data_IF_998296986485
#
_entry.id   IF_998296986485
#
_cell.length_a   1.000
_cell.length_b   1.000
_cell.length_c   1.000
_cell.angle_alpha   90.00
_cell.angle_beta   90.00
_cell.angle_gamma   90.00
#
_symmetry.space_group_name_H-M   'P 1'
#
loop_
_entity.id
_entity.type
_entity.pdbx_description
1 polymer ?
#
# COMPACT_ATOMS: atom_id res chain seq x y z
N UNK A 1 12.43 3.58 4.85
CA UNK A 1 13.57 4.52 5.03
C UNK A 1 13.63 4.93 6.39
N UNK A 2 12.35 4.84 7.02
CA UNK A 2 12.71 5.08 8.92
C UNK A 2 13.11 3.67 9.56
N UNK A 3 13.16 2.60 8.67
CA UNK A 3 13.59 1.25 9.48
C UNK A 3 15.12 1.28 8.75
N UNK A 4 15.63 1.78 8.31
CA UNK A 4 17.04 1.75 7.76
C UNK A 4 17.80 3.20 8.93
N UNK A 5 16.58 4.02 9.35
CA UNK A 5 17.44 5.00 10.27
C UNK A 5 17.00 6.10 9.47
N UNK A 6 17.36 6.14 8.34
CA UNK A 6 17.59 7.61 7.39
C UNK A 6 16.66 8.94 7.92
N UNK A 7 15.08 8.97 8.21
CA UNK A 7 14.04 9.79 9.12
C UNK A 7 13.15 9.01 9.71
N UNK A 8 13.28 9.95 11.00
CA UNK A 8 12.26 9.59 12.10
C UNK A 8 10.77 9.31 11.40
N UNK A 9 9.79 8.43 11.94
CA UNK A 9 8.67 7.98 11.16
C UNK A 9 7.57 9.26 12.09
N UNK A 10 7.98 10.09 12.70
CA UNK A 10 7.04 11.44 13.04
C UNK A 10 7.72 12.79 12.60
N UNK A 11 9.05 12.54 11.61
CA UNK A 11 9.23 13.35 11.04
C UNK A 11 8.08 13.77 9.93
N UNK A 12 8.02 15.58 9.56
CA UNK A 12 7.08 15.80 9.07
C UNK A 12 7.35 15.77 7.22
N UNK A 13 8.48 15.80 6.71
CA UNK A 13 8.46 14.90 5.70
C UNK A 13 8.07 13.49 5.82
N UNK A 14 8.63 12.86 6.35
CA UNK A 14 8.17 11.26 6.34
C UNK A 14 6.41 11.12 6.41
N UNK A 15 5.77 11.72 7.02
CA UNK A 15 4.49 11.82 6.78
C UNK A 15 4.04 12.57 5.54
N UNK A 16 4.12 13.36 5.59
CA UNK A 16 3.69 13.83 4.39
C UNK A 16 4.38 13.47 3.34
N UNK A 17 5.25 12.24 2.86
CA UNK A 17 5.66 11.41 2.13
C UNK A 17 4.42 10.11 2.06
N UNK A 18 3.86 9.78 3.12
CA UNK A 18 3.19 8.73 3.28
C UNK A 18 1.83 9.55 2.92
N UNK A 19 1.50 10.19 3.11
CA UNK A 19 0.18 11.15 2.48
C UNK A 19 0.09 11.80 1.26
N UNK A 20 1.82 11.47 0.53
CA UNK A 20 1.62 11.96 -0.91
C UNK A 20 1.32 10.82 -1.56
N UNK A 21 1.97 9.70 -1.24
CA UNK A 21 1.74 8.28 -1.45
C UNK A 21 0.35 7.68 -1.59
N UNK A 22 -0.62 7.83 -0.56
CA UNK A 22 -1.74 7.47 -0.42
C UNK A 22 -2.35 8.63 -2.10
N UNK A 23 -2.40 10.26 -1.42
CA UNK A 23 -3.29 10.50 -2.59
C UNK A 23 -2.61 10.12 -4.39
N UNK A 24 -2.05 10.02 -4.41
CA UNK A 24 -1.17 9.49 -5.87
C UNK A 24 -1.39 7.97 -5.88
N UNK A 25 -1.32 7.21 -5.46
CA UNK A 25 -1.00 5.50 -5.74
C UNK A 25 -2.06 4.81 -5.11
N UNK A 26 -2.78 5.21 -3.87
CA UNK A 26 -4.15 4.67 -3.26
C UNK A 26 -5.11 4.40 -4.45
N UNK A 27 -5.82 3.04 -4.80
CA UNK A 27 -6.70 3.35 -5.50
C UNK A 27 -7.93 2.15 -5.04
N UNK A 28 -8.96 2.32 -4.32
CA UNK A 28 -9.84 1.31 -4.02
C UNK A 28 -9.29 0.16 -2.71
N UNK A 29 -8.34 0.92 -1.75
CA UNK A 29 -7.71 -0.01 -0.45
C UNK A 29 -6.59 -0.83 -1.29
N UNK A 30 -5.64 -0.96 -2.69
CA UNK A 30 -4.90 -1.15 -3.03
C UNK A 30 -3.96 -0.30 -3.38
N UNK A 31 -2.67 -0.72 -3.39
CA UNK A 31 -1.54 0.54 -3.95
C UNK A 31 -1.38 0.22 -5.39
N UNK A 32 -0.76 1.07 -6.24
CA UNK A 32 -0.02 1.11 -7.11
C UNK A 32 1.35 1.12 -7.23
N UNK A 33 2.35 0.32 -7.38
CA UNK A 33 3.90 0.65 -7.60
C UNK A 33 4.43 2.02 -8.18
N UNK A 34 3.73 2.62 -9.63
CA UNK A 34 3.72 3.61 -9.66
C UNK A 34 2.56 3.69 -10.83
N UNK A 35 2.83 5.34 -11.02
CA UNK A 35 1.36 5.56 -12.16
C UNK A 35 2.06 6.64 -13.36
N UNK A 36 2.55 6.26 -13.48
CA UNK A 36 3.14 6.41 -14.87
C UNK A 36 3.01 5.88 -16.22
N UNK A 37 2.56 6.41 -17.49
CA UNK A 37 2.74 5.74 -18.07
C UNK A 37 4.15 5.61 -18.67
N UNK A 38 4.11 4.04 -18.83
CA UNK A 38 5.26 2.91 -19.28
C UNK A 38 5.03 2.60 -20.29
N UNK A 39 5.93 2.04 -20.93
CA UNK A 39 5.59 1.18 -22.55
C UNK A 39 4.78 -0.20 -22.45
N UNK A 40 4.38 -0.39 -21.16
CA UNK A 40 3.39 -0.75 -21.03
C UNK A 40 1.92 -0.81 -20.20
N UNK A 41 1.46 0.60 -20.32
CA UNK A 41 0.16 1.48 -20.44
C UNK A 41 0.01 1.70 -18.85
N UNK A 42 -1.25 1.64 -18.69
CA UNK A 42 -1.25 2.06 -17.27
C UNK A 42 -1.26 0.83 -16.84
N UNK A 43 -0.66 0.96 -15.02
CA UNK A 43 -0.98 -0.94 -14.75
C UNK A 43 -1.94 -1.02 -14.31
N UNK A 44 -2.41 -2.48 -14.38
CA UNK A 44 -4.23 -2.86 -14.08
C UNK A 44 -3.64 -3.78 -12.92
N UNK A 45 -3.11 -4.01 -12.68
CA UNK A 45 -3.08 -4.71 -11.12
C UNK A 45 -2.17 -3.73 -9.74
N UNK A 46 -2.71 -3.73 -8.45
CA UNK A 46 -1.89 -3.36 -7.63
C UNK A 46 -0.71 -4.55 -7.15
N UNK A 47 0.23 -3.93 -6.79
CA UNK A 47 1.14 -4.93 -5.91
C UNK A 47 0.73 -5.17 -4.57
N UNK A 48 0.51 -6.01 -4.24
CA UNK A 48 0.15 -6.68 -2.82
C UNK A 48 1.04 -5.99 -1.33
N UNK A 49 2.62 -6.44 -1.89
CA UNK A 49 3.73 -5.94 -0.94
C UNK A 49 3.66 -4.46 -0.72
N UNK A 50 2.91 -3.44 -1.48
CA UNK A 50 3.44 -2.12 -1.47
C UNK A 50 2.20 -1.55 -0.53
N UNK A 51 0.88 -2.28 -0.32
CA UNK A 51 -0.10 -1.78 0.33
C UNK A 51 0.14 -2.40 1.21
N UNK A 52 0.98 -3.10 2.08
CA UNK A 52 1.54 -3.78 3.45
C UNK A 52 2.77 -3.09 3.87
N UNK A 53 3.68 -2.25 3.07
CA UNK A 53 4.25 -1.43 3.63
C UNK A 53 3.76 -0.07 4.09
N UNK A 54 2.46 0.01 3.15
CA UNK A 54 1.74 1.37 3.38
C UNK A 54 1.20 1.47 4.55
N UNK A 55 0.53 0.03 4.96
CA UNK A 55 -0.29 0.10 6.02
C UNK A 55 0.36 0.17 7.14
N UNK A 56 1.68 -0.28 7.29
CA UNK A 56 2.89 -0.21 8.14
C UNK A 56 3.17 1.05 8.44
N UNK A 57 3.59 1.65 7.66
CA UNK A 57 3.75 3.05 7.41
C UNK A 57 2.68 3.84 7.98
N UNK A 58 1.20 4.05 7.78
CA UNK A 58 0.25 4.19 8.32
C UNK A 58 0.33 4.19 9.99
N UNK A 59 0.53 3.35 10.21
CA UNK A 59 0.55 2.83 12.07
C UNK A 59 1.81 3.67 12.75
N UNK A 60 2.54 3.54 11.82
CA UNK A 60 3.84 4.20 12.28
C UNK A 60 4.12 5.99 12.36
N UNK A 61 3.44 6.34 11.95
CA UNK A 61 3.06 8.13 11.65
C UNK A 61 1.61 7.98 12.51
N UNK A 62 1.08 7.18 13.24
CA UNK A 62 0.18 7.49 14.23
C UNK A 62 -1.43 6.90 14.03
N UNK A 63 -1.73 6.79 12.59
CA UNK A 63 -2.82 6.36 11.83
C UNK A 63 -3.19 4.95 12.00
N UNK A 64 -3.07 4.39 13.32
CA UNK A 64 -3.53 3.04 13.70
C UNK A 64 -4.84 2.57 13.69
N UNK A 65 -6.05 3.12 13.17
CA UNK A 65 -7.29 2.96 13.05
C UNK A 65 -7.17 2.67 11.51
N UNK A 66 -6.68 3.38 10.81
CA UNK A 66 -7.18 3.62 9.09
C UNK A 66 -5.93 2.37 8.78
N UNK A 67 -4.83 2.21 9.07
CA UNK A 67 -3.65 0.88 9.05
C UNK A 67 -4.77 -0.47 9.15
N UNK A 68 -4.85 -0.64 10.64
CA UNK A 68 -6.25 -1.50 11.32
C UNK A 68 -7.10 -2.00 9.72
N UNK A 69 -7.72 -0.85 9.48
CA UNK A 69 -8.94 -1.73 8.43
C UNK A 69 -8.29 -1.59 7.12
N UNK A 70 -7.37 -1.63 6.51
CA UNK A 70 -7.04 -1.38 5.57
C UNK A 70 -5.87 -3.04 5.74
N UNK A 71 -5.57 -3.03 6.79
CA UNK A 71 -5.00 -4.71 6.72
C UNK A 71 -5.87 -5.80 6.79
N UNK A 72 -6.95 -5.07 7.58
CA UNK A 72 -8.14 -6.10 7.49
C UNK A 72 -8.60 -6.63 6.46
N UNK A 73 -8.82 -5.30 5.24
CA UNK A 73 -9.41 -5.76 4.17
C UNK A 73 -8.50 -6.35 2.91
N UNK A 74 -6.96 -6.48 3.71
CA UNK A 74 -5.84 -6.87 2.49
C UNK A 74 -6.02 -8.46 3.04
N UNK A 75 -5.90 -8.91 4.33
CA UNK A 75 -6.50 -10.34 4.80
C UNK A 75 -7.20 -10.94 3.98
N UNK A 76 -8.58 -10.55 3.81
CA UNK A 76 -9.54 -11.17 3.35
C UNK A 76 -9.76 -11.51 1.93
N UNK A 77 -8.35 -11.06 1.08
CA UNK A 77 -7.97 -11.53 -0.35
C UNK A 77 -6.64 -11.97 -0.13
N UNK A 78 -6.27 -13.03 1.27
CA UNK A 78 -6.31 -14.39 0.86
C UNK A 78 -6.51 -15.83 0.28
N UNK A 79 -5.78 -16.36 -0.56
CA UNK A 79 -6.60 -17.45 -0.56
C UNK A 79 -6.52 -18.32 -0.03
N UNK A 80 -7.59 -19.69 0.15
CA UNK A 80 -8.25 -20.51 1.05
C UNK A 80 -7.03 -21.09 1.58
N UNK A 81 -5.22 -20.77 0.79
CA UNK A 81 -4.46 -21.56 2.13
C UNK A 81 -3.61 -20.26 2.77
N UNK A 82 -4.28 -19.30 3.10
CA UNK A 82 -3.64 -17.82 3.78
C UNK A 82 -2.25 -17.22 2.40
N UNK A 83 -2.49 -17.47 1.11
CA UNK A 83 -1.44 -17.33 0.71
C UNK A 83 -1.72 -16.02 -0.03
N UNK A 84 -0.94 -14.80 -0.56
CA UNK A 84 -1.27 -13.24 -1.21
C UNK A 84 -0.85 -13.42 -2.30
N UNK A 85 -1.05 -13.28 -3.66
CA UNK A 85 -0.98 -12.98 -4.93
C UNK A 85 0.21 -12.11 -4.95
N UNK A 86 1.36 -11.69 -5.71
CA UNK A 86 2.16 -10.62 -6.01
C UNK A 86 1.70 -9.59 -6.23
N UNK A 87 0.31 -9.98 -7.27
CA UNK A 87 -0.68 -8.78 -8.38
C UNK A 87 -1.80 -9.24 -7.90
N UNK A 88 -2.85 -7.96 -8.04
CA UNK A 88 -4.61 -7.95 -7.43
C UNK A 88 -4.87 -7.31 -8.37
N UNK A 89 -6.03 -7.80 -8.90
CA UNK A 89 -6.84 -6.84 -10.12
C UNK A 89 -7.64 -6.06 -9.37
N UNK A 90 -7.62 -4.06 -9.46
CA UNK A 90 -8.19 -3.88 -8.90
C UNK A 90 -9.90 -3.88 -8.62
N UNK A 91 -10.58 -4.72 -9.73
CA UNK A 91 -12.11 -4.39 -8.84
C UNK A 91 -12.69 -5.92 -8.62
N UNK A 92 -11.53 -7.17 -9.31
CA UNK A 92 -12.20 -8.22 -8.71
C UNK A 92 -11.28 -8.81 -7.45
N UNK A 93 -10.22 -8.17 -7.11
CA UNK A 93 -9.78 -8.62 -6.03
C UNK A 93 -8.80 -9.89 -6.21
N UNK A 94 -8.40 -10.19 -7.36
CA UNK A 94 -8.02 -11.81 -7.55
C UNK A 94 -6.91 -11.27 -8.44
N UNK A 95 -6.31 -12.37 -8.81
CA UNK A 95 -4.66 -12.49 -9.40
C UNK A 95 -5.33 -13.50 -10.62
#
# INVERSE_FOLDING_TARGET
>A
MESYGFIDCKDPKYVDTVKAIERELLFDGLLFRYKNNDDFGEPKSSFTVCTFWYINSLFKIGEETKAKNLFDQLLSNSNHMGLFSEDLDFKTKKC
#
